data_IF_767288788312
#
_entry.id   IF_767288788312
#
_cell.length_a   1.000
_cell.length_b   1.000
_cell.length_c   1.000
_cell.angle_alpha   90.00
_cell.angle_beta   90.00
_cell.angle_gamma   90.00
#
_symmetry.space_group_name_H-M   'P 1'
#
loop_
_entity.id
_entity.type
_entity.pdbx_description
1 polymer ?
#
# COMPACT_ATOMS: atom_id res chain seq x y z
N UNK A 1 42.39 23.55 16.58
CA UNK A 1 42.22 22.68 14.95
C UNK A 1 42.44 21.48 14.44
N UNK A 2 43.57 20.44 14.57
CA UNK A 2 44.03 19.61 14.45
C UNK A 2 43.14 18.35 15.32
N UNK A 3 42.88 18.76 16.60
CA UNK A 3 42.32 17.91 17.19
C UNK A 3 40.22 17.66 16.98
N UNK A 4 39.88 18.88 16.41
CA UNK A 4 38.47 19.16 16.06
C UNK A 4 38.34 18.36 14.75
N UNK A 5 39.35 18.21 13.78
CA UNK A 5 39.26 17.57 12.57
C UNK A 5 39.44 15.93 12.41
N UNK A 6 40.44 15.56 13.32
CA UNK A 6 40.50 14.55 13.94
C UNK A 6 39.17 13.79 14.45
N UNK A 7 38.55 14.42 15.33
CA UNK A 7 37.32 13.95 16.06
C UNK A 7 35.96 13.72 14.61
N UNK A 8 36.11 14.65 14.05
CA UNK A 8 35.40 15.11 12.70
C UNK A 8 35.76 13.59 11.95
N UNK A 9 36.74 13.39 11.61
CA UNK A 9 36.79 12.05 10.71
C UNK A 9 36.49 10.64 11.67
N UNK A 10 36.84 10.34 12.62
CA UNK A 10 36.26 9.71 13.46
C UNK A 10 34.86 9.43 13.59
N UNK A 11 33.80 10.22 14.12
CA UNK A 11 32.71 10.70 13.86
C UNK A 11 32.27 9.99 12.69
N UNK A 12 32.65 10.75 11.36
CA UNK A 12 32.23 9.73 9.83
C UNK A 12 32.66 8.44 9.53
N UNK A 13 33.60 8.20 9.91
CA UNK A 13 34.24 6.80 10.20
C UNK A 13 33.13 5.91 10.78
N UNK A 14 33.01 6.35 12.10
CA UNK A 14 31.86 5.35 12.74
C UNK A 14 30.59 5.41 11.89
N UNK A 15 29.91 6.38 11.70
CA UNK A 15 28.99 6.96 11.13
C UNK A 15 28.36 5.87 9.47
N UNK A 16 29.73 5.71 8.70
CA UNK A 16 29.94 5.17 7.86
C UNK A 16 29.90 3.54 7.94
N UNK A 17 30.78 2.84 8.71
CA UNK A 17 30.48 2.12 9.28
C UNK A 17 29.44 1.57 10.16
N UNK A 18 28.90 2.02 10.60
CA UNK A 18 27.50 2.12 11.15
C UNK A 18 26.25 1.62 10.37
N UNK A 19 26.21 2.56 8.99
CA UNK A 19 25.55 2.75 8.13
C UNK A 19 25.46 1.47 7.00
N UNK A 20 26.87 1.55 6.70
CA UNK A 20 27.19 -0.21 6.26
C UNK A 20 26.64 -1.80 6.50
N UNK A 21 26.83 -1.42 8.21
CA UNK A 21 25.80 -2.23 8.89
C UNK A 21 24.75 -2.71 8.57
N UNK A 22 23.98 -1.36 9.10
CA UNK A 22 22.34 -1.32 8.87
C UNK A 22 21.91 -1.75 7.42
N UNK A 23 22.79 -1.59 6.44
CA UNK A 23 21.71 -1.55 4.44
C UNK A 23 22.12 -3.31 4.61
N UNK A 24 23.47 -3.70 5.33
CA UNK A 24 23.62 -5.13 5.26
C UNK A 24 22.35 -5.98 5.74
N UNK A 25 22.55 -5.55 6.97
CA UNK A 25 21.02 -6.11 8.24
C UNK A 25 20.25 -6.22 7.33
N UNK A 26 19.28 -5.08 6.66
CA UNK A 26 18.13 -4.87 5.78
C UNK A 26 17.96 -5.77 4.42
N UNK A 27 19.59 -6.03 3.61
CA UNK A 27 19.47 -6.23 2.54
C UNK A 27 19.49 -7.15 2.29
N UNK A 28 20.23 -8.01 3.04
CA UNK A 28 20.60 -9.47 3.13
C UNK A 28 19.39 -10.41 2.92
N UNK A 29 18.22 -10.35 4.40
CA UNK A 29 17.24 -11.19 4.14
C UNK A 29 15.78 -10.64 3.33
N UNK A 30 16.48 -8.96 2.77
CA UNK A 30 15.42 -8.88 1.18
C UNK A 30 15.84 -10.16 0.20
N UNK A 31 17.31 -9.90 -0.07
CA UNK A 31 17.77 -10.21 -1.10
C UNK A 31 17.85 -11.73 -1.14
N UNK A 32 18.04 -12.55 0.01
CA UNK A 32 17.77 -13.72 0.18
C UNK A 32 15.89 -14.26 -0.23
N UNK A 33 15.37 -13.60 0.43
CA UNK A 33 13.51 -13.99 0.56
C UNK A 33 13.24 -13.57 -1.60
N UNK A 34 13.89 -13.00 -1.85
CA UNK A 34 13.96 -12.56 -3.81
C UNK A 34 14.78 -14.12 -4.23
N UNK A 35 15.86 -14.44 -3.71
CA UNK A 35 16.77 -15.41 -4.60
C UNK A 35 15.81 -16.62 -3.89
N UNK A 36 14.82 -17.33 -2.84
CA UNK A 36 13.94 -17.90 -2.62
C UNK A 36 12.99 -18.25 -3.69
N UNK A 37 12.38 -16.44 -4.02
CA UNK A 37 10.83 -16.58 -4.76
C UNK A 37 11.66 -16.90 -6.39
N UNK A 38 12.81 -16.35 -6.64
CA UNK A 38 13.32 -16.65 -8.22
C UNK A 38 14.04 -18.37 -7.79
N UNK A 39 14.12 -19.18 -6.94
CA UNK A 39 14.34 -20.51 -7.06
C UNK A 39 13.15 -21.24 -6.84
N UNK A 40 12.14 -20.83 -7.09
CA UNK A 40 10.58 -21.79 -6.43
C UNK A 40 9.99 -21.46 -8.48
N UNK A 41 10.32 -20.81 -8.84
CA UNK A 41 10.02 -20.85 -10.48
C UNK A 41 11.25 -21.65 -11.32
N UNK A 42 12.19 -22.14 -10.59
CA UNK A 42 13.16 -23.30 -11.51
C UNK A 42 13.15 -25.27 -11.27
N UNK A 43 12.02 -25.56 -11.20
CA UNK A 43 11.30 -26.37 -11.02
C UNK A 43 10.06 -27.14 -10.77
N UNK A 44 9.16 -26.41 -11.01
CA UNK A 44 7.98 -26.96 -10.80
C UNK A 44 7.30 -27.87 -12.41
N UNK A 45 7.88 -28.79 -12.07
CA UNK A 45 7.21 -29.83 -13.19
C UNK A 45 6.01 -29.79 -13.72
N UNK A 46 5.17 -28.97 -14.53
CA UNK A 46 3.81 -29.07 -14.85
C UNK A 46 2.43 -30.09 -14.03
N UNK A 47 2.26 -29.70 -12.75
CA UNK A 47 1.72 -30.08 -11.75
C UNK A 47 0.43 -29.60 -12.57
N UNK A 48 -0.39 -29.92 -13.79
CA UNK A 48 -1.62 -28.64 -13.62
C UNK A 48 -2.54 -28.92 -12.48
N UNK A 49 -2.21 -27.57 -11.69
CA UNK A 49 -3.32 -27.08 -10.74
C UNK A 49 -4.34 -27.14 -11.17
N UNK A 50 -5.70 -27.92 -10.38
CA UNK A 50 -7.21 -27.79 -10.94
C UNK A 50 -7.18 -26.33 -10.60
N UNK A 51 -7.84 -26.18 -11.64
CA UNK A 51 -8.68 -24.45 -11.46
C UNK A 51 -9.19 -23.77 -10.02
N UNK A 52 -9.78 -24.99 -8.75
CA UNK A 52 -10.29 -24.74 -7.59
C UNK A 52 -8.68 -24.64 -7.08
N UNK A 53 -8.07 -24.88 -7.40
CA UNK A 53 -6.83 -24.88 -6.58
C UNK A 53 -6.02 -23.90 -6.90
N UNK A 54 -6.11 -23.36 -8.01
CA UNK A 54 -5.65 -21.63 -8.39
C UNK A 54 -6.45 -20.34 -7.89
N UNK A 55 -7.66 -20.66 -7.69
CA UNK A 55 -8.64 -19.83 -7.12
C UNK A 55 -8.11 -19.67 -5.33
N UNK A 56 -7.88 -20.95 -4.95
CA UNK A 56 -7.36 -20.80 -3.36
C UNK A 56 -6.27 -19.95 -3.08
N UNK A 57 -5.37 -20.35 -4.29
CA UNK A 57 -3.79 -20.08 -4.00
C UNK A 57 -3.92 -18.48 -4.13
N UNK A 58 -4.50 -17.74 -4.95
CA UNK A 58 -4.44 -16.58 -5.64
C UNK A 58 -5.41 -15.86 -4.72
N UNK A 59 -6.71 -16.28 -3.91
CA UNK A 59 -7.21 -15.41 -3.18
C UNK A 59 -6.62 -15.46 -1.94
N UNK A 60 -5.78 -16.18 -1.73
CA UNK A 60 -4.74 -16.66 0.05
C UNK A 60 -3.86 -15.59 -0.29
N UNK A 61 -3.20 -15.69 -1.69
CA UNK A 61 -2.13 -14.66 -2.10
C UNK A 61 -2.43 -13.50 -1.82
N UNK A 62 -3.57 -12.72 -2.42
CA UNK A 62 -4.27 -11.32 -2.09
C UNK A 62 -4.38 -11.09 -0.63
N UNK A 63 -4.78 -12.16 0.32
CA UNK A 63 -5.12 -11.49 1.32
C UNK A 63 -4.11 -11.34 2.27
N UNK A 64 -2.87 -12.36 1.82
CA UNK A 64 -1.57 -11.97 2.55
C UNK A 64 -1.22 -10.53 1.94
N UNK A 65 -0.96 -10.30 0.37
CA UNK A 65 -0.47 -9.38 0.18
C UNK A 65 -0.99 -7.59 1.07
N UNK A 66 -2.81 -8.22 0.68
CA UNK A 66 -3.55 -6.74 1.24
C UNK A 66 -3.26 -6.86 2.91
N UNK A 67 -2.61 -7.67 3.62
CA UNK A 67 -2.37 -7.40 5.34
C UNK A 67 -0.92 -6.97 5.21
N UNK A 68 0.18 -7.15 4.27
CA UNK A 68 1.51 -6.32 4.07
C UNK A 68 1.37 -5.24 3.66
N UNK A 69 0.51 -4.87 2.88
CA UNK A 69 0.11 -3.35 2.45
C UNK A 69 -0.73 -2.58 3.69
N UNK A 70 -1.48 -2.78 4.03
CA UNK A 70 -2.19 -2.81 5.34
C UNK A 70 -0.98 -2.54 6.38
N UNK A 71 0.08 -2.95 6.55
CA UNK A 71 1.15 -2.43 7.35
C UNK A 71 1.67 -1.21 6.95
N UNK A 72 1.78 -1.08 5.65
CA UNK A 72 2.31 0.39 5.10
C UNK A 72 1.70 1.48 5.97
N UNK A 73 0.43 1.28 5.48
CA UNK A 73 -0.55 2.11 6.44
C UNK A 73 -0.49 2.70 8.02
N UNK A 74 0.16 1.30 8.87
CA UNK A 74 0.48 1.98 9.47
C UNK A 74 1.90 2.39 9.99
N UNK A 75 3.05 1.71 9.37
CA UNK A 75 3.98 2.45 9.04
C UNK A 75 4.18 4.03 8.47
N UNK A 76 3.15 4.32 7.90
CA UNK A 76 3.22 5.92 7.64
C UNK A 76 2.55 6.82 8.90
N UNK A 77 1.42 6.39 9.66
CA UNK A 77 0.89 6.67 10.92
C UNK A 77 2.23 6.59 11.62
N UNK A 78 2.87 5.71 12.41
CA UNK A 78 3.75 5.77 12.91
C UNK A 78 5.32 7.02 12.19
N UNK A 79 5.36 7.16 10.84
CA UNK A 79 6.10 7.99 10.70
C UNK A 79 5.65 9.63 10.66
N UNK A 80 4.25 9.65 10.31
CA UNK A 80 4.02 11.21 10.39
C UNK A 80 3.72 11.72 11.96
N UNK A 81 3.32 10.76 13.21
CA UNK A 81 3.35 10.90 14.40
C UNK A 81 5.01 11.30 15.12
N UNK A 82 5.63 10.62 14.22
CA UNK A 82 7.05 10.56 14.85
C UNK A 82 7.92 12.34 13.55
N UNK A 83 7.55 12.75 13.00
CA UNK A 83 7.82 13.75 12.40
C UNK A 83 7.07 15.46 12.68
N UNK A 84 5.96 15.04 13.52
CA UNK A 84 5.21 16.09 13.78
C UNK A 84 5.40 16.44 15.39
N UNK A 85 4.97 17.98 15.57
CA UNK A 85 4.94 18.48 17.04
C UNK A 85 4.03 17.68 18.11
N UNK A 86 5.00 17.12 19.18
CA UNK A 86 4.08 16.18 20.54
C UNK A 86 2.52 16.99 20.63
N UNK A 87 2.07 17.80 20.62
CA UNK A 87 0.71 18.60 20.60
C UNK A 87 0.19 18.16 19.52
N UNK A 88 0.38 17.55 18.02
CA UNK A 88 -0.36 17.50 17.27
C UNK A 88 -0.31 16.05 17.04
N UNK A 89 0.27 15.39 17.67
CA UNK A 89 0.36 13.44 17.37
C UNK A 89 -1.04 12.67 17.89
N UNK A 90 -1.69 13.31 18.85
CA UNK A 90 -3.27 12.59 18.92
C UNK A 90 -3.96 12.92 17.34
N UNK A 91 -4.22 14.25 16.97
CA UNK A 91 -4.54 14.53 16.16
C UNK A 91 -4.66 13.86 14.71
N UNK A 92 -2.95 13.60 14.42
CA UNK A 92 -2.34 13.25 13.32
C UNK A 92 -2.24 11.41 13.20
N UNK A 93 -2.79 10.84 14.51
CA UNK A 93 -3.31 9.41 14.30
C UNK A 93 -4.60 9.11 14.69
N UNK A 94 -5.59 9.98 15.19
CA UNK A 94 -7.07 10.10 14.57
C UNK A 94 -7.24 10.51 13.41
N UNK A 95 -6.30 11.32 12.13
CA UNK A 95 -6.87 11.55 10.95
C UNK A 95 -6.15 10.30 10.43
N UNK A 96 -5.46 9.47 10.15
CA UNK A 96 -4.89 8.03 9.98
C UNK A 96 -5.87 7.38 9.93
N UNK A 97 -6.45 6.92 11.13
CA UNK A 97 -8.03 6.47 11.79
C UNK A 97 -8.89 6.54 10.45
N UNK A 98 -9.24 7.60 10.46
CA UNK A 98 -10.32 8.29 9.91
C UNK A 98 -10.24 8.41 8.29
N UNK A 99 -8.94 8.72 7.97
CA UNK A 99 -8.85 8.98 6.78
C UNK A 99 -8.38 6.95 6.07
N UNK A 100 -8.54 6.08 6.59
CA UNK A 100 -8.55 4.87 6.75
C UNK A 100 -9.90 3.81 6.22
N UNK A 101 -10.68 4.58 7.16
CA UNK A 101 -12.13 4.05 7.38
C UNK A 101 -12.91 5.10 6.08
N UNK A 102 -12.99 6.30 5.65
CA UNK A 102 -13.16 6.78 4.78
C UNK A 102 -12.98 6.11 3.63
N UNK A 103 -11.63 5.98 3.19
CA UNK A 103 -10.98 5.66 1.87
C UNK A 103 -11.95 4.37 1.79
N UNK A 104 -11.93 3.07 2.93
CA UNK A 104 -12.52 1.53 2.65
C UNK A 104 -13.77 2.24 2.23
N UNK A 105 -14.49 2.54 3.20
CA UNK A 105 -16.23 2.78 2.73
C UNK A 105 -16.75 3.94 1.06
N UNK A 106 -15.63 4.71 0.70
CA UNK A 106 -15.65 5.67 -0.21
C UNK A 106 -15.10 4.59 -1.78
N UNK A 107 -14.19 3.64 -1.09
CA UNK A 107 -14.18 2.71 -2.45
C UNK A 107 -14.83 1.19 -2.65
N UNK A 108 -15.37 1.18 -1.47
CA UNK A 108 -16.60 0.21 -1.36
C UNK A 108 -17.95 0.38 -2.41
N UNK A 109 -18.21 2.07 -2.16
CA UNK A 109 -19.40 2.28 -2.59
C UNK A 109 -19.30 2.56 -4.43
N UNK A 110 -18.49 3.25 -4.34
CA UNK A 110 -18.11 3.01 -6.36
C UNK A 110 -16.76 2.87 -6.44
N UNK A 111 -15.65 3.33 -5.89
CA UNK A 111 -14.42 3.24 -5.80
C UNK A 111 -13.62 2.21 -7.31
N UNK A 112 -14.33 0.91 -6.08
CA UNK A 112 -13.70 -0.13 -6.97
C UNK A 112 -14.51 -0.33 -8.79
N UNK A 113 -15.59 -0.11 -8.81
CA UNK A 113 -16.72 -0.02 -10.30
C UNK A 113 -15.71 0.91 -11.11
N UNK A 114 -15.53 1.80 -10.07
CA UNK A 114 -15.15 3.00 -11.32
C UNK A 114 -13.35 2.72 -11.44
N UNK A 115 -12.76 1.83 -11.24
CA UNK A 115 -11.11 1.28 -11.61
C UNK A 115 -11.60 0.10 -12.31
N UNK A 116 -12.72 -0.97 -12.24
CA UNK A 116 -12.46 -1.98 -12.79
C UNK A 116 -13.76 -2.19 -14.04
N UNK A 117 -14.31 -1.57 -13.69
CA UNK A 117 -16.05 -1.76 -14.50
C UNK A 117 -15.54 -0.70 -15.45
N UNK A 118 -14.63 -0.86 -16.32
CA UNK A 118 -14.57 -0.21 -17.63
C UNK A 118 -15.58 -0.54 -18.34
N UNK A 119 -16.47 -0.03 -19.22
CA UNK A 119 -17.03 -0.37 -20.65
C UNK A 119 -16.16 -0.50 -21.92
N UNK A 120 -16.30 -1.82 -22.93
CA UNK A 120 -14.37 -1.76 -23.67
C UNK A 120 -14.97 -0.60 -24.46
N UNK A 121 -13.42 0.50 -24.98
CA UNK A 121 -13.31 1.54 -25.51
C UNK A 121 -13.73 2.71 -24.65
N UNK A 122 -13.62 2.52 -23.01
CA UNK A 122 -14.32 3.41 -21.79
C UNK A 122 -12.91 3.76 -21.86
N UNK A 123 -13.03 4.93 -20.83
CA UNK A 123 -11.67 5.72 -20.04
C UNK A 123 -11.84 5.58 -18.74
N UNK A 124 -13.35 5.62 -17.85
CA UNK A 124 -13.65 5.01 -16.93
C UNK A 124 -14.83 4.46 -16.53
N UNK A 125 -14.53 3.82 -15.49
CA UNK A 125 -15.45 2.60 -15.11
C UNK A 125 -17.16 3.33 -14.67
N UNK A 126 -17.90 2.21 -14.66
CA UNK A 126 -19.07 2.40 -13.86
C UNK A 126 -19.04 2.86 -12.40
N UNK A 127 -20.02 3.98 -12.21
CA UNK A 127 -20.69 4.54 -10.58
C UNK A 127 -21.75 3.49 -10.17
N UNK A 128 -21.00 2.36 -9.89
CA UNK A 128 -22.06 1.00 -8.66
C UNK A 128 -21.66 0.95 -7.59
N UNK A 129 -22.42 0.96 -6.76
CA UNK A 129 -21.68 -0.11 -5.23
C UNK A 129 -21.02 -1.24 -5.74
N UNK A 130 -20.19 -1.79 -4.97
CA UNK A 130 -19.20 -2.68 -5.04
C UNK A 130 -19.97 -3.91 -5.01
N UNK A 131 -20.03 -5.46 -5.44
CA UNK A 131 -20.70 -6.53 -5.19
C UNK A 131 -19.84 -7.77 -5.48
N UNK A 132 -20.03 -8.67 -4.45
CA UNK A 132 -19.44 -9.64 -5.15
C UNK A 132 -19.94 -10.93 -5.98
N UNK A 133 -19.07 -11.01 -6.85
CA UNK A 133 -19.15 -11.89 -8.40
C UNK A 133 -18.43 -12.76 -8.47
N UNK A 134 -17.61 -13.16 -7.63
CA UNK A 134 -16.46 -14.30 -7.62
C UNK A 134 -17.23 -16.01 -7.97
N UNK A 135 -16.51 -16.09 -9.07
CA UNK A 135 -16.42 -17.57 -9.65
C UNK A 135 -15.14 -18.43 -9.86
N UNK A 136 -14.99 -19.29 -9.63
CA UNK A 136 -13.72 -20.14 -10.09
C UNK A 136 -13.30 -20.02 -11.28
N UNK A 137 -14.12 -19.10 -12.12
CA UNK A 137 -13.55 -18.98 -13.78
C UNK A 137 -12.65 -17.68 -13.70
N UNK A 138 -12.78 -17.01 -12.62
CA UNK A 138 -12.40 -15.46 -12.49
C UNK A 138 -10.82 -15.65 -11.57
N UNK A 139 -10.52 -17.40 -11.46
CA UNK A 139 -9.60 -17.12 -10.75
C UNK A 139 -9.06 -16.98 -9.23
N UNK A 140 -9.76 -15.82 -9.13
CA UNK A 140 -9.54 -15.81 -7.38
C UNK A 140 -10.91 -15.05 -7.20
N UNK A 141 -10.85 -15.08 -5.57
CA UNK A 141 -12.41 -13.95 -5.05
C UNK A 141 -12.49 -12.78 -5.14
N UNK A 142 -13.19 -11.95 -5.50
CA UNK A 142 -13.28 -10.67 -5.49
C UNK A 142 -13.67 -9.95 -4.46
N UNK A 143 -13.62 -10.52 -3.26
CA UNK A 143 -13.43 -9.88 -2.03
C UNK A 143 -12.25 -9.54 -1.51
N UNK A 144 -11.45 -10.88 -2.13
CA UNK A 144 -9.71 -10.54 -2.05
C UNK A 144 -9.28 -9.66 -2.36
N UNK A 145 -9.41 -9.29 -3.98
CA UNK A 145 -8.93 -8.32 -4.78
C UNK A 145 -9.32 -6.95 -4.41
N UNK A 146 -10.86 -6.89 -3.73
CA UNK A 146 -11.33 -5.44 -2.94
C UNK A 146 -10.69 -5.31 -1.99
N UNK A 147 -10.19 -6.09 -1.25
CA UNK A 147 -9.51 -6.03 0.20
C UNK A 147 -7.86 -5.57 -0.30
N UNK A 148 -7.41 -6.13 -0.93
CA UNK A 148 -5.70 -5.65 -1.53
C UNK A 148 -5.99 -4.35 -2.54
N UNK A 149 -7.01 -4.03 -2.68
CA UNK A 149 -6.95 -2.64 -3.97
C UNK A 149 -7.27 -1.47 -2.47
N UNK A 150 -8.23 -1.96 -1.80
CA UNK A 150 -8.67 -1.20 -1.08
C UNK A 150 -7.24 -0.39 -0.06
N UNK A 151 -6.58 -1.58 0.35
CA UNK A 151 -5.40 -0.94 1.41
C UNK A 151 -4.39 -0.17 0.43
N UNK A 152 -4.64 -0.46 -1.20
CA UNK A 152 -3.79 0.47 -1.99
C UNK A 152 -4.23 2.13 -1.79
N UNK A 153 -5.01 1.93 -2.02
CA UNK A 153 -6.12 3.59 -2.30
C UNK A 153 -5.85 3.77 -0.36
N UNK A 154 -6.13 3.31 0.50
CA UNK A 154 -5.47 3.66 1.81
C UNK A 154 -4.11 4.33 1.92
N UNK A 155 -3.39 3.43 1.54
CA UNK A 155 -1.70 3.22 1.34
C UNK A 155 -1.18 4.78 0.71
N UNK A 156 -2.08 5.06 -1.01
CA UNK A 156 -2.20 6.51 -1.35
C UNK A 156 -2.41 7.77 -0.72
N UNK A 157 -3.39 7.63 -0.15
CA UNK A 157 -3.80 9.18 0.88
C UNK A 157 -2.90 9.08 2.32
N UNK A 158 -2.43 8.34 2.56
CA UNK A 158 -0.94 8.14 3.17
C UNK A 158 0.12 8.72 3.08
N UNK A 159 0.64 8.81 1.80
CA UNK A 159 1.75 9.33 1.27
C UNK A 159 1.06 11.05 1.79
N UNK A 160 0.48 11.43 0.53
CA UNK A 160 -0.71 13.18 0.85
C UNK A 160 -0.18 13.12 2.21
N UNK A 161 -1.07 12.33 3.07
CA UNK A 161 -1.18 13.45 4.49
C UNK A 161 -0.06 13.36 4.97
N UNK A 162 0.92 12.51 4.80
CA UNK A 162 2.11 13.27 5.67
C UNK A 162 2.76 14.60 5.14
N UNK A 163 2.74 14.39 3.89
CA UNK A 163 3.24 16.09 2.92
C UNK A 163 1.82 17.11 3.38
N UNK A 164 0.81 17.40 3.76
CA UNK A 164 0.27 18.15 4.16
C UNK A 164 0.24 17.75 5.63
N UNK A 165 1.09 17.23 6.61
CA UNK A 165 0.75 17.20 7.73
C UNK A 165 1.37 18.41 8.84
N UNK A 166 0.63 18.51 10.24
CA UNK A 166 0.60 20.63 10.37
C UNK A 166 -0.07 21.61 9.44
N UNK A 167 -0.58 21.58 8.44
CA UNK A 167 -0.52 22.21 7.33
C UNK A 167 -2.36 22.89 6.83
N UNK A 168 -2.69 21.31 7.15
CA UNK A 168 -4.26 21.00 7.12
C UNK A 168 -5.29 20.78 8.10
N UNK A 169 -6.44 21.37 8.29
CA UNK A 169 -7.46 21.50 9.09
C UNK A 169 -7.83 19.62 9.03
N UNK A 170 -8.02 19.15 10.20
CA UNK A 170 -8.67 18.03 9.75
C UNK A 170 -10.04 17.37 8.98
N UNK A 171 -10.86 18.37 8.86
CA UNK A 171 -12.22 18.13 8.20
C UNK A 171 -11.38 18.35 6.62
N UNK A 172 -11.05 19.26 5.97
CA UNK A 172 -10.75 19.70 4.66
C UNK A 172 -9.80 18.45 4.52
N UNK A 173 -8.82 17.83 5.17
CA UNK A 173 -8.40 16.76 4.81
C UNK A 173 -9.14 15.77 4.59
N UNK A 174 -10.23 15.29 5.41
CA UNK A 174 -11.03 14.23 5.13
C UNK A 174 -11.79 14.34 3.84
N UNK A 175 -12.01 15.82 3.46
CA UNK A 175 -12.69 15.85 2.10
C UNK A 175 -11.78 15.43 0.94
N UNK A 176 -10.91 16.35 1.13
CA UNK A 176 -9.86 15.09 -0.11
C UNK A 176 -9.28 13.84 -0.42
N UNK A 177 -9.84 12.90 1.03
CA UNK A 177 -9.71 11.99 1.77
C UNK A 177 -10.45 11.11 0.28
N UNK A 178 -11.43 11.51 0.33
CA UNK A 178 -12.90 11.36 -0.31
C UNK A 178 -12.62 11.56 -1.96
N UNK A 179 -12.42 12.32 -2.00
CA UNK A 179 -11.77 12.94 -3.47
C UNK A 179 -10.77 11.82 -4.28
N UNK A 180 -10.19 11.36 -3.39
CA UNK A 180 -8.85 10.93 -3.68
C UNK A 180 -8.79 9.73 -3.93
N UNK A 181 -9.17 8.84 -2.46
CA UNK A 181 -10.12 7.54 -2.55
C UNK A 181 -10.77 7.12 -3.29
N UNK A 182 -12.15 8.04 -3.53
CA UNK A 182 -12.98 7.49 -4.25
C UNK A 182 -13.01 7.99 -5.68
N UNK A 183 -12.37 8.82 -6.42
CA UNK A 183 -12.53 9.21 -7.77
C UNK A 183 -10.83 9.22 -8.65
N UNK A 184 -10.10 9.81 -7.80
CA UNK A 184 -8.61 10.56 -8.45
C UNK A 184 -7.87 9.13 -8.32
N UNK A 185 -7.72 8.50 -7.43
CA UNK A 185 -7.12 7.34 -7.24
C UNK A 185 -7.94 5.96 -7.89
N UNK A 186 -8.75 6.12 -7.98
CA UNK A 186 -9.76 4.78 -8.70
C UNK A 186 -9.44 4.90 -10.52
N UNK A 187 -9.30 5.83 -10.74
CA UNK A 187 -9.79 6.39 -12.15
C UNK A 187 -7.96 6.06 -12.78
N UNK A 188 -7.23 6.56 -12.13
CA UNK A 188 -6.03 6.05 -12.16
C UNK A 188 -5.38 4.24 -12.32
N UNK A 189 -5.72 4.15 -11.35
CA UNK A 189 -5.96 2.74 -11.19
C UNK A 189 -6.39 1.73 -12.27
N UNK A 190 -7.76 2.13 -12.81
CA UNK A 190 -8.55 1.87 -14.08
C UNK A 190 -7.65 2.26 -15.21
N UNK A 191 -6.95 2.73 -15.41
CA UNK A 191 -6.11 3.07 -16.80
C UNK A 191 -4.70 2.56 -16.82
N UNK A 192 -4.00 1.48 -15.66
CA UNK A 192 -3.31 0.81 -15.88
C UNK A 192 -3.67 -0.63 -14.79
N UNK A 193 -5.15 -1.07 -14.53
CA UNK A 193 -5.28 -2.35 -14.25
C UNK A 193 -6.72 -2.82 -15.07
N UNK A 194 -7.09 -1.52 -15.37
CA UNK A 194 -9.00 -2.16 -15.48
C UNK A 194 -9.52 -1.87 -16.82
N UNK A 195 -8.58 -2.15 -17.65
CA UNK A 195 -8.84 -2.17 -19.37
C UNK A 195 -7.92 -2.34 -20.26
#
# INVERSE_FOLDING_TARGET
>A
IVLKTILNISENLNMEVLMTKIIKIITAPIISLVLLLSMTNAGVAETTISAEGQYIFNTLAFYIGAVLVALMAAGFCMLECGLVTTKSVSTIAAKNVGKFAICSIVFFLFGYNLAYGIPEGGYIGTFTTWGDSSSIETGYSDSSDWFFQAMFVCATVSIVSGAVAERIKIWPFFIFATLMGGFIYPISMGWQWGG
#
